data_IF_697554702494
#
_entry.id   IF_697554702494
#
_cell.length_a   1.000
_cell.length_b   1.000
_cell.length_c   1.000
_cell.angle_alpha   90.00
_cell.angle_beta   90.00
_cell.angle_gamma   90.00
#
_symmetry.space_group_name_H-M   'P 1'
#
loop_
_entity.id
_entity.type
_entity.pdbx_description
1 polymer ?
#
# COMPACT_ATOMS: atom_id res chain seq x y z
N UNK A 1 5.49 -44.08 -6.14
CA UNK A 1 3.64 -43.59 -5.93
C UNK A 1 3.73 -42.36 -6.56
N UNK A 2 3.15 -42.30 -8.04
CA UNK A 2 3.11 -40.74 -8.43
C UNK A 2 1.93 -40.25 -8.58
N UNK A 3 0.59 -40.26 -8.10
CA UNK A 3 -0.28 -39.30 -7.78
C UNK A 3 -0.07 -37.92 -8.06
N UNK A 4 -0.89 -37.14 -8.54
CA UNK A 4 -0.62 -35.32 -9.08
C UNK A 4 -0.71 -35.24 -7.14
N UNK A 5 0.69 -34.43 -6.82
CA UNK A 5 1.28 -33.72 -5.50
C UNK A 5 0.06 -32.47 -5.25
N UNK A 6 -1.13 -32.59 -4.72
CA UNK A 6 -1.58 -31.96 -4.31
C UNK A 6 -1.03 -30.42 -3.74
N UNK A 7 -1.23 -29.34 -4.40
CA UNK A 7 -0.49 -27.85 -4.15
C UNK A 7 -1.19 -26.97 -3.39
N UNK A 8 -0.81 -26.63 -2.17
CA UNK A 8 -1.47 -25.00 -1.83
C UNK A 8 -1.32 -23.96 -2.85
N UNK A 9 -2.96 -23.51 -3.47
CA UNK A 9 -2.57 -22.33 -3.90
C UNK A 9 -2.77 -21.21 -3.44
N UNK A 10 -3.92 -20.79 -2.74
CA UNK A 10 -4.01 -19.60 -2.13
C UNK A 10 -5.41 -19.67 -1.26
N UNK A 11 -5.13 -19.06 -0.11
CA UNK A 11 -6.55 -18.87 0.71
C UNK A 11 -6.59 -17.28 1.35
N UNK A 12 -7.58 -16.52 1.22
CA UNK A 12 -7.73 -15.11 1.50
C UNK A 12 -8.86 -15.56 2.99
N UNK A 13 -8.63 -14.83 4.33
CA UNK A 13 -9.30 -14.44 5.46
C UNK A 13 -9.32 -13.11 5.66
N UNK A 14 -11.11 -13.06 5.82
CA UNK A 14 -11.10 -11.68 6.63
C UNK A 14 -12.48 -12.72 7.28
N UNK A 15 -12.32 -11.78 8.47
CA UNK A 15 -12.98 -12.37 9.50
C UNK A 15 -14.26 -11.33 10.08
N UNK A 16 -15.31 -11.79 10.08
CA UNK A 16 -16.43 -10.98 10.01
C UNK A 16 -16.36 -9.42 10.87
N UNK A 17 -16.13 -9.92 12.41
CA UNK A 17 -15.57 -8.75 12.85
C UNK A 17 -14.81 -7.81 12.34
N UNK A 18 -13.37 -8.11 11.48
CA UNK A 18 -12.64 -7.16 10.96
C UNK A 18 -13.64 -6.35 9.93
N UNK A 19 -14.12 -7.18 9.19
CA UNK A 19 -14.97 -6.44 7.61
C UNK A 19 -15.86 -5.38 8.49
N UNK A 20 -16.61 -6.32 9.43
CA UNK A 20 -17.72 -5.29 10.00
C UNK A 20 -17.06 -3.73 10.83
N UNK A 21 -16.09 -4.00 11.57
CA UNK A 21 -15.44 -2.99 12.21
C UNK A 21 -14.37 -1.74 11.72
N UNK A 22 -13.74 -2.55 10.29
CA UNK A 22 -13.74 -1.47 9.20
C UNK A 22 -14.49 -0.89 8.45
N UNK A 23 -15.82 -1.39 8.36
CA UNK A 23 -16.47 -0.82 7.41
C UNK A 23 -17.37 1.07 8.35
N UNK A 24 -17.46 0.13 9.86
CA UNK A 24 -18.35 1.24 10.61
C UNK A 24 -17.35 2.24 11.09
N UNK A 25 -16.17 1.67 11.36
CA UNK A 25 -15.62 2.59 12.65
C UNK A 25 -14.12 3.11 12.18
N UNK A 26 -13.58 2.10 10.77
CA UNK A 26 -12.70 2.55 9.82
C UNK A 26 -12.33 4.15 9.14
N UNK A 27 -11.33 4.96 8.88
CA UNK A 27 -11.03 5.90 7.63
C UNK A 27 -11.07 5.02 6.10
N UNK A 28 -11.80 5.44 5.36
CA UNK A 28 -11.69 4.70 4.15
C UNK A 28 -10.50 4.56 3.29
N UNK A 29 -9.54 4.27 3.93
CA UNK A 29 -7.87 3.82 3.90
C UNK A 29 -7.49 2.75 3.77
N UNK A 30 -7.29 1.98 3.13
CA UNK A 30 -6.64 0.64 2.67
C UNK A 30 -5.09 0.72 1.97
N UNK A 31 -4.19 0.24 3.33
CA UNK A 31 -2.71 0.22 3.11
C UNK A 31 -2.66 -1.29 2.91
N UNK A 32 -2.04 -1.92 1.85
CA UNK A 32 -1.61 -3.03 1.12
C UNK A 32 -0.12 -3.39 1.01
N UNK A 33 0.22 -4.38 1.39
CA UNK A 33 1.80 -4.82 1.78
C UNK A 33 1.66 -6.54 1.99
N UNK A 34 2.69 -6.87 0.87
CA UNK A 34 3.21 -8.04 0.99
C UNK A 34 4.28 -8.88 1.27
N UNK A 35 4.65 -9.56 2.26
CA UNK A 35 6.13 -10.64 2.65
C UNK A 35 6.06 -11.95 2.51
N UNK A 36 7.33 -11.78 2.19
CA UNK A 36 7.63 -13.72 1.99
C UNK A 36 7.43 -14.29 3.27
N UNK A 37 6.83 -15.63 3.12
CA UNK A 37 6.48 -16.51 4.07
C UNK A 37 7.47 -17.05 3.84
N UNK A 38 8.78 -17.68 5.33
CA UNK A 38 9.80 -18.38 5.43
C UNK A 38 9.49 -19.45 6.26
N UNK A 39 9.73 -20.43 5.38
CA UNK A 39 9.59 -22.28 5.96
C UNK A 39 9.64 -23.25 5.17
N UNK A 40 9.04 -24.23 5.30
CA UNK A 40 8.73 -25.90 4.50
C UNK A 40 7.80 -25.08 3.60
N UNK A 41 6.92 -24.85 3.21
CA UNK A 41 6.41 -23.91 2.08
C UNK A 41 6.52 -22.03 1.89
N UNK A 42 7.05 -22.39 1.19
CA UNK A 42 7.67 -20.52 0.69
C UNK A 42 5.87 -20.67 0.26
N UNK A 43 6.15 -18.81 0.27
CA UNK A 43 5.17 -18.37 -0.46
C UNK A 43 5.23 -16.92 -0.11
N UNK A 44 3.73 -16.11 -0.24
CA UNK A 44 3.62 -14.30 0.04
C UNK A 44 2.78 -14.66 1.25
N UNK A 45 2.43 -13.60 1.73
CA UNK A 45 1.68 -13.64 3.05
C UNK A 45 1.22 -11.74 2.27
N UNK A 46 0.02 -11.89 1.91
CA UNK A 46 -0.33 -10.56 1.32
C UNK A 46 -1.26 -9.55 2.26
N UNK A 47 -1.38 -8.56 2.53
CA UNK A 47 -2.01 -8.22 4.10
C UNK A 47 -3.12 -6.35 3.31
N UNK A 48 -4.02 -6.29 4.06
CA UNK A 48 -4.67 -5.17 3.63
C UNK A 48 -5.25 -5.11 5.27
N UNK A 49 -4.80 -3.51 5.42
CA UNK A 49 -4.80 -3.01 6.97
C UNK A 49 -5.40 -1.38 6.79
N UNK A 50 -6.62 -0.83 7.33
CA UNK A 50 -7.05 -0.02 7.43
C UNK A 50 -6.69 0.85 8.49
N UNK A 51 -7.02 1.94 8.93
CA UNK A 51 -7.02 3.14 10.26
C UNK A 51 -7.84 3.50 10.47
N UNK A 52 -8.06 3.85 12.01
CA UNK A 52 -9.40 3.60 12.53
C UNK A 52 -9.90 5.06 12.99
N UNK A 53 -10.41 5.57 13.90
CA UNK A 53 -10.65 7.03 13.95
C UNK A 53 -9.62 7.56 14.82
N UNK A 54 -9.10 6.46 15.75
CA UNK A 54 -7.79 6.79 16.45
C UNK A 54 -6.11 6.85 16.15
N UNK A 55 -6.32 6.81 14.55
CA UNK A 55 -5.25 6.97 13.80
C UNK A 55 -4.38 5.15 14.09
N UNK A 56 -4.84 4.32 14.68
CA UNK A 56 -4.16 3.35 14.94
C UNK A 56 -4.76 2.33 13.69
N UNK A 57 -3.53 1.40 13.68
CA UNK A 57 -3.96 0.33 12.45
C UNK A 57 -4.61 -0.71 12.73
N UNK A 58 -5.30 -0.98 11.93
CA UNK A 58 -6.75 -2.30 12.12
C UNK A 58 -6.40 -3.40 11.28
N UNK A 59 -6.69 -4.52 11.40
CA UNK A 59 -6.27 -5.58 10.69
C UNK A 59 -7.49 -5.87 10.17
N UNK A 60 -7.61 -5.87 8.59
CA UNK A 60 -8.70 -6.20 7.68
C UNK A 60 -8.72 -7.56 7.26
N UNK A 61 -8.14 -8.25 6.43
CA UNK A 61 -7.76 -8.77 5.92
C UNK A 61 -6.28 -9.75 5.43
N UNK A 62 -6.08 -10.97 5.31
CA UNK A 62 -4.79 -11.01 4.34
C UNK A 62 -4.95 -12.29 3.63
N UNK A 63 -3.51 -13.04 3.05
CA UNK A 63 -4.21 -13.83 2.00
C UNK A 63 -2.82 -14.41 2.47
N UNK A 64 -2.88 -15.97 2.07
CA UNK A 64 -1.78 -16.96 1.98
C UNK A 64 -1.88 -17.26 0.19
N UNK A 65 -0.41 -16.99 -0.02
CA UNK A 65 -0.70 -17.23 -2.07
C UNK A 65 0.74 -18.03 -2.41
N UNK A 66 0.71 -18.12 -3.48
CA UNK A 66 1.64 -18.76 -3.95
C UNK A 66 2.90 -17.88 -4.47
N UNK A 67 3.04 -16.68 -4.80
CA UNK A 67 3.95 -15.46 -5.74
C UNK A 67 2.62 -13.96 -5.15
N UNK A 68 3.54 -13.30 -5.31
CA UNK A 68 3.16 -11.76 -5.45
C UNK A 68 2.89 -11.56 -6.59
N UNK A 69 2.52 -11.34 -7.45
CA UNK A 69 2.11 -11.05 -9.02
C UNK A 69 0.58 -10.22 -9.12
N UNK A 70 0.39 -9.80 -10.47
CA UNK A 70 -0.89 -8.93 -10.50
C UNK A 70 -2.04 -10.01 -10.72
N UNK A 71 -1.60 -10.92 -10.90
CA UNK A 71 -3.22 -12.16 -11.15
C UNK A 71 -3.49 -12.10 -9.54
N UNK A 72 -2.33 -12.47 -8.27
CA UNK A 72 -2.95 -12.66 -7.32
C UNK A 72 -3.76 -11.48 -6.54
N UNK A 73 -2.98 -10.24 -6.34
CA UNK A 73 -3.53 -8.77 -6.03
C UNK A 73 -4.59 -8.89 -6.47
N UNK A 74 -5.24 -8.83 -8.37
CA UNK A 74 -6.28 -9.12 -8.83
C UNK A 74 -7.14 -9.73 -7.60
N UNK A 75 -6.89 -10.83 -7.48
CA UNK A 75 -7.99 -11.68 -6.69
C UNK A 75 -8.10 -11.72 -5.51
N UNK A 76 -6.77 -10.71 -4.83
CA UNK A 76 -6.87 -10.71 -3.17
C UNK A 76 -8.29 -9.64 -3.40
N UNK A 77 -7.92 -8.46 -4.02
CA UNK A 77 -8.87 -7.22 -4.20
C UNK A 77 -10.00 -7.23 -4.63
N UNK A 78 -10.38 -8.03 -5.43
CA UNK A 78 -11.90 -8.88 -6.02
C UNK A 78 -12.36 -9.33 -4.88
N UNK A 79 -12.09 -10.34 -4.06
CA UNK A 79 -12.57 -11.03 -2.67
C UNK A 79 -12.91 -9.24 -1.65
N UNK A 80 -11.67 -8.77 -1.53
CA UNK A 80 -11.67 -7.56 -0.82
C UNK A 80 -12.93 -6.54 -0.72
N UNK A 81 -12.86 -6.56 -1.87
CA UNK A 81 -13.97 -5.61 -2.23
C UNK A 81 -15.30 -6.13 -2.50
N UNK A 82 -15.52 -7.02 -2.68
CA UNK A 82 -16.60 -7.73 -2.20
C UNK A 82 -17.30 -8.19 -0.40
N UNK A 83 -16.36 -8.31 0.52
CA UNK A 83 -16.30 -8.34 1.77
C UNK A 83 -16.73 -6.78 1.99
N UNK A 84 -15.53 -5.80 1.73
CA UNK A 84 -16.23 -4.52 2.46
C UNK A 84 -16.83 -3.48 1.49
N UNK A 85 -17.90 -4.41 0.63
CA UNK A 85 -18.62 -3.55 0.12
C UNK A 85 -18.54 -2.26 -0.73
N UNK A 86 -17.39 -1.83 -1.46
CA UNK A 86 -16.92 -0.88 -1.85
C UNK A 86 -17.41 -0.72 -3.28
N UNK A 87 -18.88 0.29 -3.14
CA UNK A 87 -19.15 -0.01 -4.03
C UNK A 87 -18.89 1.56 -5.29
N UNK A 88 -18.84 2.45 -4.68
CA UNK A 88 -18.03 3.55 -4.62
C UNK A 88 -16.58 3.70 -4.92
N UNK A 89 -16.34 3.22 -5.58
CA UNK A 89 -14.57 3.31 -5.60
C UNK A 89 -14.06 5.08 -5.55
N UNK A 90 -14.52 6.15 -5.85
CA UNK A 90 -13.98 7.25 -5.74
C UNK A 90 -14.12 7.50 -3.71
N UNK A 91 -14.87 6.92 -3.01
CA UNK A 91 -14.83 6.97 -1.10
C UNK A 91 -13.07 6.28 -1.28
N UNK A 92 -12.53 6.02 -1.14
CA UNK A 92 -11.01 4.74 -1.03
C UNK A 92 -10.05 5.56 -1.45
N UNK A 93 -9.06 5.65 -0.07
CA UNK A 93 -7.70 5.90 -0.47
C UNK A 93 -6.70 4.30 -0.24
N UNK A 94 -6.18 4.22 -1.60
CA UNK A 94 -4.93 2.99 -1.48
C UNK A 94 -3.80 3.27 -1.69
N UNK A 95 -3.40 2.92 -0.15
CA UNK A 95 -1.84 3.38 -0.16
C UNK A 95 -0.94 1.58 -0.13
N UNK A 96 0.06 1.64 -1.34
CA UNK A 96 0.74 0.55 -1.50
C UNK A 96 2.35 0.95 -1.59
N UNK A 97 2.97 -0.30 -1.21
CA UNK A 97 4.55 -0.11 -1.53
C UNK A 97 4.48 -0.17 -3.09
N UNK A 98 6.29 0.62 -3.77
CA UNK A 98 6.06 0.80 -4.79
C UNK A 98 6.61 -0.60 -5.92
N UNK A 99 5.07 -1.85 -5.39
CA UNK A 99 5.59 -2.95 -6.12
C UNK A 99 5.49 -2.70 -7.61
N UNK A 100 5.89 -3.16 -8.88
CA UNK A 100 5.38 -3.50 -9.68
C UNK A 100 4.06 -3.81 -10.08
N UNK A 101 2.85 -3.64 -10.71
CA UNK A 101 1.51 -4.22 -11.12
C UNK A 101 0.50 -3.70 -10.66
N UNK A 102 1.02 -3.81 -8.78
CA UNK A 102 0.11 -3.71 -7.71
C UNK A 102 -0.75 -2.08 -7.81
N UNK A 103 -0.27 -1.03 -8.14
CA UNK A 103 -0.63 0.12 -9.08
C UNK A 103 -1.61 -0.52 -9.70
N UNK A 104 -1.12 -0.58 -11.02
CA UNK A 104 -2.04 -1.19 -12.31
C UNK A 104 -3.53 -1.93 -12.11
N UNK A 105 -2.95 -2.81 -10.85
CA UNK A 105 -4.26 -3.69 -10.29
C UNK A 105 -5.39 -2.66 -9.81
N UNK A 106 -5.24 -1.92 -8.52
CA UNK A 106 -6.22 -0.87 -8.48
C UNK A 106 -6.43 0.01 -9.30
N UNK A 107 -5.57 0.56 -10.52
CA UNK A 107 -5.98 1.26 -11.19
C UNK A 107 -7.29 0.91 -12.01
N UNK A 108 -7.22 -0.46 -12.38
CA UNK A 108 -8.67 -1.47 -12.91
C UNK A 108 -9.49 -1.67 -12.20
N UNK A 109 -9.68 -1.84 -11.44
CA UNK A 109 -10.23 -2.45 -10.06
C UNK A 109 -10.98 -1.12 -9.60
N UNK A 110 -10.68 -0.29 -9.14
CA UNK A 110 -10.65 0.65 -8.50
C UNK A 110 -10.66 1.97 -9.18
N UNK A 111 -11.07 2.27 -10.47
CA UNK A 111 -10.19 3.46 -11.32
C UNK A 111 -10.50 5.34 -11.04
N UNK A 112 -11.38 5.18 -9.77
CA UNK A 112 -11.57 6.54 -8.96
C UNK A 112 -11.02 6.75 -8.23
N UNK A 113 -10.88 5.53 -7.09
CA UNK A 113 -10.05 5.41 -6.29
C UNK A 113 -8.71 6.50 -6.53
N UNK A 114 -8.72 6.97 -5.33
CA UNK A 114 -7.12 7.65 -4.72
C UNK A 114 -5.81 6.94 -4.55
N UNK A 115 -4.97 6.56 -5.34
CA UNK A 115 -3.90 5.95 -4.84
C UNK A 115 -2.60 7.04 -4.36
N UNK A 116 -1.72 6.13 -3.69
CA UNK A 116 -0.81 6.87 -2.58
C UNK A 116 0.52 6.33 -2.77
N UNK A 117 1.69 6.27 -2.71
CA UNK A 117 2.78 5.45 -1.98
C UNK A 117 2.85 5.56 -0.91
N UNK A 118 3.27 4.50 -0.17
CA UNK A 118 3.50 4.62 0.83
C UNK A 118 5.12 5.43 1.24
N UNK A 119 5.04 6.66 1.98
CA UNK A 119 6.55 7.07 2.38
C UNK A 119 7.58 6.81 2.72
N UNK A 120 7.27 5.34 3.72
CA UNK A 120 8.62 4.40 4.53
C UNK A 120 9.27 3.83 3.59
N UNK A 121 8.39 3.35 2.90
CA UNK A 121 9.12 2.72 1.13
C UNK A 121 9.33 3.45 0.11
N UNK A 122 8.25 4.68 -0.02
CA UNK A 122 9.31 5.56 -0.91
C UNK A 122 10.92 6.13 -0.45
N UNK A 123 10.78 6.77 0.59
CA UNK A 123 12.33 6.96 1.37
C UNK A 123 13.39 5.71 1.89
N UNK A 124 12.94 4.26 1.95
CA UNK A 124 14.05 3.71 1.94
C UNK A 124 14.46 3.44 0.59
N UNK A 125 13.99 4.13 -0.58
CA UNK A 125 14.31 3.54 -2.01
C UNK A 125 15.47 4.69 -2.27
N UNK A 126 14.39 6.29 -1.57
CA UNK A 126 15.37 7.38 -1.65
C UNK A 126 16.20 7.45 -1.42
N UNK A 127 16.51 7.08 0.22
CA UNK A 127 17.70 6.93 0.71
C UNK A 127 19.33 6.57 0.34
N UNK A 128 18.42 5.12 -0.77
CA UNK A 128 19.80 4.83 -1.48
C UNK A 128 20.58 5.31 -2.04
N UNK A 129 20.25 6.72 -2.34
CA UNK A 129 20.69 7.54 -3.31
C UNK A 129 21.20 8.85 -2.61
N UNK A 130 20.14 9.32 -1.58
CA UNK A 130 20.24 10.93 -1.33
C UNK A 130 19.94 10.60 0.15
N UNK A 131 20.99 10.45 1.00
CA UNK A 131 21.91 10.10 2.90
C UNK A 131 21.68 11.70 3.25
N UNK A 132 20.89 11.96 4.37
CA UNK A 132 21.19 13.05 5.18
C UNK A 132 19.90 12.83 6.35
N UNK A 133 19.91 13.40 7.19
CA UNK A 133 18.89 13.62 8.37
C UNK A 133 18.03 14.82 7.90
N UNK A 134 18.83 15.58 7.41
CA UNK A 134 18.16 17.01 6.63
C UNK A 134 16.93 16.49 5.78
N UNK A 135 17.45 15.79 4.82
CA UNK A 135 16.46 15.02 3.75
C UNK A 135 15.62 14.63 4.07
N UNK A 136 15.78 13.79 4.91
CA UNK A 136 15.01 12.79 5.82
C UNK A 136 13.89 13.68 6.67
N UNK A 137 14.50 14.55 6.96
CA UNK A 137 13.33 15.65 7.62
C UNK A 137 12.09 16.12 6.95
N UNK A 138 12.48 16.46 5.66
CA UNK A 138 12.12 17.59 4.88
C UNK A 138 11.35 16.50 4.13
N UNK A 139 11.41 15.45 3.53
CA UNK A 139 10.40 14.26 2.88
C UNK A 139 9.41 13.77 4.20
N UNK A 140 9.75 13.64 5.22
CA UNK A 140 8.79 13.21 5.98
C UNK A 140 7.80 14.54 6.44
N UNK A 141 8.16 15.92 6.34
CA UNK A 141 7.61 16.76 6.70
C UNK A 141 6.70 16.99 5.26
N UNK A 142 7.28 16.88 4.50
CA UNK A 142 6.41 16.83 3.17
C UNK A 142 5.26 16.31 2.69
N UNK A 143 5.27 14.73 3.16
CA UNK A 143 4.25 13.43 3.25
C UNK A 143 3.45 13.70 4.25
N UNK A 144 3.88 14.38 5.40
CA UNK A 144 2.48 15.15 6.74
C UNK A 144 1.90 16.15 6.53
N UNK A 145 2.00 16.53 5.87
CA UNK A 145 1.94 18.10 5.46
C UNK A 145 0.49 18.16 4.78
N UNK A 146 -0.78 18.58 5.50
CA UNK A 146 -2.45 18.46 5.63
C UNK A 146 -2.64 19.68 4.41
N UNK A 147 -2.11 20.44 3.81
CA UNK A 147 -2.07 21.34 2.58
C UNK A 147 -1.44 21.32 1.79
N UNK A 148 -1.69 22.21 0.14
CA UNK A 148 -0.72 22.19 -0.59
C UNK A 148 0.42 23.52 -0.28
N UNK A 149 -0.15 24.33 0.52
CA UNK A 149 0.73 25.27 0.99
C UNK A 149 2.42 24.76 1.79
N UNK A 150 2.04 23.81 2.93
CA UNK A 150 2.90 23.33 3.49
C UNK A 150 3.37 21.86 3.03
N UNK A 151 3.37 21.83 2.26
CA UNK A 151 4.05 20.10 0.95
C UNK A 151 4.52 21.18 0.38
N UNK A 152 4.18 22.12 -0.69
CA UNK A 152 4.99 23.26 -1.23
C UNK A 152 6.44 23.40 -0.53
N UNK A 153 6.02 24.01 0.37
CA UNK A 153 7.17 25.16 1.39
C UNK A 153 8.12 23.93 1.84
N UNK A 154 7.94 22.56 2.42
CA UNK A 154 9.29 21.27 2.16
C UNK A 154 9.73 21.03 1.01
N UNK A 155 8.55 20.85 -0.12
CA UNK A 155 9.44 20.60 -1.23
C UNK A 155 10.85 21.49 -1.85
N UNK A 156 9.98 23.12 -1.68
CA UNK A 156 10.95 23.91 -1.86
C UNK A 156 12.30 23.70 -1.02
N UNK A 157 12.15 23.65 0.15
CA UNK A 157 12.89 23.92 1.09
C UNK A 157 13.95 22.30 0.82
N UNK A 158 13.40 21.19 0.07
CA UNK A 158 14.30 20.13 -0.41
C UNK A 158 14.89 20.51 -1.15
N UNK A 159 14.66 21.13 -2.08
CA UNK A 159 15.19 21.84 -3.82
C UNK A 159 16.26 22.81 -3.37
N UNK A 160 16.07 23.83 -2.33
CA UNK A 160 17.43 24.43 -2.01
C UNK A 160 18.55 23.68 -1.15
N UNK A 161 18.06 22.49 -0.39
CA UNK A 161 19.35 21.99 0.29
C UNK A 161 19.61 20.75 -0.62
N UNK A 162 19.11 20.14 -1.72
CA UNK A 162 19.64 19.21 -2.65
C UNK A 162 18.87 19.49 -3.90
N UNK A 163 18.93 19.82 -5.04
CA UNK A 163 18.24 20.12 -6.21
C UNK A 163 18.40 17.98 -6.46
N UNK A 164 18.96 17.44 -6.77
CA UNK A 164 19.09 16.36 -7.13
C UNK A 164 18.26 15.92 -6.28
N UNK A 165 18.12 15.67 -5.27
CA UNK A 165 16.99 14.87 -4.43
C UNK A 165 16.00 15.46 -4.56
N UNK A 166 15.42 16.67 -4.87
CA UNK A 166 14.28 16.85 -5.60
C UNK A 166 13.53 16.34 -6.32
N UNK A 167 14.50 16.43 -7.23
CA UNK A 167 14.69 16.10 -8.85
C UNK A 167 13.73 14.40 -8.97
N UNK A 168 14.58 13.64 -7.98
CA UNK A 168 13.82 12.25 -7.70
C UNK A 168 12.61 12.22 -7.79
N UNK A 169 11.65 13.10 -6.74
CA UNK A 169 10.61 13.05 -6.29
C UNK A 169 9.51 13.36 -7.52
N UNK A 170 9.83 14.08 -8.97
CA UNK A 170 9.17 14.40 -10.02
C UNK A 170 8.66 13.76 -10.55
N UNK A 171 9.58 12.44 -11.23
CA UNK A 171 9.33 11.26 -11.59
C UNK A 171 8.24 10.06 -10.90
N UNK A 172 7.72 10.23 -9.53
CA UNK A 172 7.06 9.31 -8.89
C UNK A 172 6.01 9.75 -8.57
N UNK A 173 4.83 10.30 -8.87
CA UNK A 173 3.51 10.55 -9.05
C UNK A 173 2.98 9.20 -8.97
N UNK A 174 2.26 8.83 -7.89
CA UNK A 174 0.98 7.50 -7.93
C UNK A 174 0.39 7.61 -9.57
N UNK A 175 0.53 6.28 -10.19
CA UNK A 175 -0.31 6.24 -11.36
C UNK A 175 -1.52 6.55 -11.48
#
# INVERSE_FOLDING_TARGET
MDGPVRRFHRMYICFAACKEGWMRGCRPIVCLDGCHVKGQHPGQLLTAVGIDANNGMFPVAYALCEVENQETWTWFLDYLKCDLRMERDSSYVFMTDKQKGLGNVIANLFPNAEHRHCVRHLYNNFKSKHLGEGLKQLVWNAARSSTQVWYNKHMDALRELDEDAWLWFQDKSPA
#
